data_IF_775669981761
#
_entry.id   IF_775669981761
#
_cell.length_a   1.000
_cell.length_b   1.000
_cell.length_c   1.000
_cell.angle_alpha   90.00
_cell.angle_beta   90.00
_cell.angle_gamma   90.00
#
_symmetry.space_group_name_H-M   'P 1'
#
loop_
_entity.id
_entity.type
_entity.pdbx_description
1 polymer ?
#
# COMPACT_ATOMS: atom_id res chain seq x y z
N UNK A 1 -4.44 12.47 -1.13
CA UNK A 1 -4.05 10.86 -0.37
C UNK A 1 -5.43 10.28 -0.62
N UNK A 2 -5.75 9.94 0.45
CA UNK A 2 -7.20 9.78 1.24
C UNK A 2 -8.16 8.83 -0.10
N UNK A 3 -8.79 10.39 -0.72
CA UNK A 3 -9.25 10.38 -1.89
C UNK A 3 -9.05 9.24 -2.98
N UNK A 4 -8.27 9.37 -3.52
CA UNK A 4 -7.45 8.76 -4.26
C UNK A 4 -7.39 7.40 -4.09
N UNK A 5 -6.99 6.72 -2.86
CA UNK A 5 -7.03 5.33 -2.64
C UNK A 5 -8.28 4.79 -2.49
N UNK A 6 -9.47 5.76 -1.83
CA UNK A 6 -11.41 4.95 -2.28
C UNK A 6 -11.57 5.12 -2.93
N UNK A 7 -10.94 5.82 -4.10
CA UNK A 7 -11.71 5.79 -5.88
C UNK A 7 -10.82 4.48 -6.28
N UNK A 8 -10.07 3.67 -6.11
CA UNK A 8 -8.93 3.27 -6.64
C UNK A 8 -8.98 1.80 -5.62
N UNK A 9 -8.90 1.63 -4.24
CA UNK A 9 -9.02 0.41 -3.82
C UNK A 9 -9.48 -1.11 -4.06
N UNK A 10 -10.15 -1.15 -4.91
CA UNK A 10 -10.40 -2.27 -5.34
C UNK A 10 -9.87 -2.86 -7.30
N UNK A 11 -8.67 -3.46 -6.74
CA UNK A 11 -8.03 -3.43 -8.22
C UNK A 11 -7.61 -2.46 -8.70
N UNK A 12 -7.92 -1.38 -8.33
CA UNK A 12 -7.66 0.11 -9.27
C UNK A 12 -8.85 0.71 -9.19
N UNK A 13 -10.07 0.15 -9.18
CA UNK A 13 -11.80 0.86 -9.47
C UNK A 13 -12.27 1.39 -7.92
N UNK A 14 -12.86 2.01 -7.52
CA UNK A 14 -13.49 2.44 -6.51
C UNK A 14 -14.06 1.59 -5.55
N UNK A 15 -14.16 1.71 -3.68
CA UNK A 15 -14.51 0.13 -3.51
C UNK A 15 -15.89 0.86 -2.74
N UNK A 16 -16.55 1.78 -3.17
CA UNK A 16 -17.92 2.09 -2.49
C UNK A 16 -18.74 0.83 -3.04
N UNK A 17 -18.50 0.17 -4.14
CA UNK A 17 -19.00 -1.19 -4.08
C UNK A 17 -19.41 -2.72 -3.23
N UNK A 18 -18.24 -2.82 -2.82
CA UNK A 18 -17.53 -3.49 -1.80
C UNK A 18 -17.47 -3.18 -0.22
N UNK A 19 -17.58 -2.04 0.09
CA UNK A 19 -17.64 -1.29 1.47
C UNK A 19 -18.50 -0.49 2.06
N UNK A 20 -18.89 -1.02 2.78
CA UNK A 20 -20.37 0.00 3.49
C UNK A 20 -19.54 1.50 4.14
N UNK A 21 -18.16 1.31 5.04
CA UNK A 21 -17.34 2.13 5.19
C UNK A 21 -16.43 2.38 4.05
N UNK A 22 -16.67 3.49 3.17
CA UNK A 22 -15.37 3.74 2.53
C UNK A 22 -14.30 3.87 2.74
N UNK A 23 -14.15 4.37 3.83
CA UNK A 23 -12.41 5.13 3.90
C UNK A 23 -12.32 5.10 5.32
N UNK A 24 -12.21 3.27 5.51
CA UNK A 24 -11.53 1.99 5.91
C UNK A 24 -10.31 1.60 4.98
N UNK A 25 -10.43 1.58 3.79
CA UNK A 25 -9.48 1.35 2.76
C UNK A 25 -8.09 2.13 2.76
N UNK A 26 -8.62 3.90 3.21
CA UNK A 26 -7.64 4.76 3.21
C UNK A 26 -6.66 4.99 4.58
N UNK A 27 -7.49 4.64 5.22
CA UNK A 27 -7.13 4.38 7.34
C UNK A 27 -6.17 3.24 6.81
N UNK A 28 -6.24 2.16 6.02
CA UNK A 28 -5.08 1.03 6.21
C UNK A 28 -4.43 1.46 5.30
N UNK A 29 -4.69 1.66 3.64
CA UNK A 29 -3.73 1.80 2.88
C UNK A 29 -2.87 3.18 2.13
N UNK A 30 -2.85 3.93 2.84
CA UNK A 30 -2.80 5.65 2.16
C UNK A 30 -2.49 6.15 3.65
N UNK A 31 -3.37 6.79 4.81
CA UNK A 31 -3.03 7.58 5.80
C UNK A 31 -2.23 7.33 6.68
N UNK A 32 -1.79 5.92 7.02
CA UNK A 32 -0.66 6.04 8.11
C UNK A 32 0.76 6.61 7.83
N UNK A 33 0.89 6.31 6.42
CA UNK A 33 2.38 6.04 5.54
C UNK A 33 2.32 8.13 6.24
N UNK A 34 1.56 8.81 5.97
CA UNK A 34 1.56 9.95 5.43
C UNK A 34 2.02 10.92 7.04
N UNK A 35 1.70 10.15 8.10
CA UNK A 35 2.20 10.15 9.69
C UNK A 35 3.31 9.76 9.94
N UNK A 36 3.32 8.49 9.53
CA UNK A 36 4.43 7.55 10.31
C UNK A 36 5.93 8.04 9.25
N UNK A 37 5.65 8.03 8.15
CA UNK A 37 6.93 8.35 6.91
C UNK A 37 6.70 8.96 5.67
N UNK A 38 6.24 10.19 6.06
CA UNK A 38 5.95 11.46 5.36
C UNK A 38 7.25 11.35 4.29
N UNK A 39 8.45 11.19 4.27
CA UNK A 39 9.58 11.23 4.09
C UNK A 39 9.29 10.06 2.43
N UNK A 40 8.41 9.41 2.46
CA UNK A 40 8.52 8.23 1.47
C UNK A 40 6.66 8.31 1.03
N UNK A 41 6.61 9.61 1.34
CA UNK A 41 5.36 9.74 0.06
C UNK A 41 5.69 10.66 -0.98
N UNK A 42 5.25 10.36 -2.16
CA UNK A 42 5.00 11.06 -3.32
C UNK A 42 3.79 11.06 -4.21
N UNK A 43 3.62 12.10 -4.51
CA UNK A 43 2.54 12.82 -5.15
C UNK A 43 2.78 12.62 -6.97
N UNK A 44 1.89 12.70 -8.09
CA UNK A 44 1.74 12.96 -9.26
C UNK A 44 1.12 14.37 -8.86
N UNK A 45 1.13 15.11 -9.93
CA UNK A 45 0.71 16.59 -9.58
C UNK A 45 0.70 17.07 -11.41
N UNK A 46 -0.38 17.56 -12.03
CA UNK A 46 -0.52 18.40 -13.01
C UNK A 46 -1.33 19.11 -12.82
N UNK A 47 -1.22 20.37 -13.49
CA UNK A 47 -2.04 21.76 -13.17
C UNK A 47 -2.92 21.92 -11.68
N UNK A 48 -1.97 21.80 -10.87
CA UNK A 48 -2.47 21.91 -9.11
C UNK A 48 -3.64 20.60 -8.72
N UNK A 49 -3.47 19.78 -9.39
CA UNK A 49 -4.32 18.47 -9.35
C UNK A 49 -3.42 17.09 -8.75
N UNK A 50 -3.33 16.76 -7.66
CA UNK A 50 -3.09 15.93 -7.12
C UNK A 50 -3.75 14.63 -8.01
N UNK A 51 -3.30 13.99 -9.00
CA UNK A 51 -3.62 12.80 -9.68
C UNK A 51 -2.87 11.06 -9.02
N UNK A 52 -1.83 11.10 -8.86
CA UNK A 52 -1.55 9.74 -7.90
C UNK A 52 -0.91 9.52 -6.68
N UNK A 53 -0.41 9.11 -6.35
CA UNK A 53 0.88 8.93 -5.19
C UNK A 53 1.44 7.39 -5.09
N UNK A 54 2.55 7.67 -4.10
CA UNK A 54 3.33 6.79 -3.86
C UNK A 54 3.68 6.83 -2.90
N UNK A 55 3.79 5.48 -2.01
CA UNK A 55 3.79 5.73 -0.52
C UNK A 55 4.86 4.23 0.03
N UNK A 56 5.21 4.57 1.08
CA UNK A 56 6.37 3.79 1.53
C UNK A 56 6.88 3.22 3.00
N UNK A 57 6.94 2.01 3.46
CA UNK A 57 7.33 2.05 5.11
C UNK A 57 9.07 1.39 4.21
N UNK A 58 9.44 1.82 5.35
CA UNK A 58 11.33 1.97 5.14
C UNK A 58 11.56 0.39 5.41
N UNK A 59 10.78 -0.04 7.12
CA UNK A 59 11.36 -0.71 7.88
C UNK A 59 9.85 -1.54 8.05
N UNK A 60 9.19 -2.88 7.57
CA UNK A 60 7.65 -3.34 7.63
C UNK A 60 7.36 -3.61 9.23
N UNK A 61 8.38 -4.10 9.43
CA UNK A 61 8.05 -4.64 10.99
C UNK A 61 8.22 -3.32 12.06
N UNK A 62 8.95 -2.53 12.14
CA UNK A 62 8.94 -0.78 12.71
C UNK A 62 7.75 -0.40 12.21
N UNK A 63 7.20 -0.38 11.08
CA UNK A 63 6.08 0.85 10.44
C UNK A 63 4.65 0.62 11.62
N UNK A 64 4.48 -1.24 11.06
CA UNK A 64 3.35 -1.97 11.51
C UNK A 64 3.70 -1.74 13.80
N UNK A 65 4.85 -1.79 13.59
CA UNK A 65 4.54 -1.94 15.68
C UNK A 65 4.68 -0.45 15.99
N UNK A 66 4.85 0.77 15.03
CA UNK A 66 4.75 2.40 15.47
C UNK A 66 2.85 2.57 15.41
N UNK A 67 2.63 2.12 14.18
CA UNK A 67 1.23 1.87 13.36
C UNK A 67 0.15 1.42 15.30
N UNK A 68 0.69 0.43 15.53
CA UNK A 68 0.20 -0.02 16.58
C UNK A 68 -0.26 0.88 18.04
N UNK A 69 1.03 1.88 18.18
CA UNK A 69 0.91 2.85 19.30
C UNK A 69 0.81 4.33 18.64
N UNK A 70 0.79 4.80 17.57
CA UNK A 70 0.63 6.05 17.05
C UNK A 70 -0.79 5.93 16.01
N UNK A 71 -0.97 5.05 15.69
CA UNK A 71 -2.11 5.41 14.54
C UNK A 71 -3.34 4.48 15.15
N UNK A 72 -3.40 3.28 15.04
CA UNK A 72 -4.68 2.64 15.69
C UNK A 72 -5.40 2.86 16.68
N UNK A 73 -4.64 3.47 17.84
CA UNK A 73 -5.54 4.23 18.73
C UNK A 73 -6.54 5.45 18.68
N UNK A 74 -6.07 6.20 17.22
CA UNK A 74 -7.28 6.99 16.70
C UNK A 74 -8.57 6.99 16.90
N UNK A 75 -8.63 5.65 16.76
CA UNK A 75 -9.84 4.51 15.55
C UNK A 75 -10.50 3.98 16.68
N UNK A 76 -10.19 4.30 17.91
CA UNK A 76 -11.07 3.30 19.04
C UNK A 76 -12.26 3.58 19.39
N UNK A 77 -12.68 5.03 19.13
CA UNK A 77 -13.74 5.27 19.74
C UNK A 77 -14.54 5.43 18.03
N UNK A 78 -14.43 5.71 16.99
CA UNK A 78 -15.17 5.64 15.76
C UNK A 78 -15.01 4.78 14.74
N UNK A 79 -13.80 3.94 15.10
CA UNK A 79 -13.87 2.40 14.07
C UNK A 79 -13.72 1.26 15.13
N UNK A 80 -14.18 1.01 16.22
CA UNK A 80 -14.00 0.12 17.17
C UNK A 80 -13.42 -1.32 16.36
N UNK A 81 -12.35 -2.35 17.03
CA UNK A 81 -12.16 -3.58 16.91
C UNK A 81 -13.33 -4.52 16.85
N UNK A 82 -13.51 -4.84 15.59
CA UNK A 82 -14.54 -6.25 15.90
C UNK A 82 -13.90 -7.19 16.74
N UNK A 83 -15.18 -7.89 17.79
CA UNK A 83 -14.81 -8.61 18.41
C UNK A 83 -14.47 -9.91 17.91
N UNK A 84 -14.82 -10.58 16.64
CA UNK A 84 -15.12 -11.02 15.64
C UNK A 84 -14.75 -10.82 14.53
N UNK A 85 -13.58 -11.20 13.39
CA UNK A 85 -13.63 -11.00 12.21
C UNK A 85 -14.02 -11.73 11.49
N UNK A 86 -15.27 -11.11 10.50
CA UNK A 86 -16.17 -11.67 9.88
C UNK A 86 -15.77 -11.98 8.38
N UNK A 87 -14.87 -13.08 7.85
CA UNK A 87 -14.27 -13.10 6.61
C UNK A 87 -15.48 -12.70 5.37
N UNK A 88 -16.94 -12.66 4.92
CA UNK A 88 -17.62 -12.52 4.41
C UNK A 88 -17.68 -10.64 4.11
N UNK A 89 -17.12 -9.83 5.27
CA UNK A 89 -16.99 -8.55 5.08
C UNK A 89 -15.68 -8.27 4.73
N UNK A 90 -15.58 -7.48 3.93
CA UNK A 90 -14.23 -6.37 3.70
C UNK A 90 -14.03 -5.32 4.80
N UNK A 91 -15.14 -4.72 5.15
CA UNK A 91 -15.09 -3.61 6.57
C UNK A 91 -14.61 -4.49 7.68
N UNK A 92 -14.94 -5.88 7.72
CA UNK A 92 -14.29 -6.40 8.80
C UNK A 92 -13.19 -6.54 9.50
N UNK A 93 -12.83 -7.16 7.69
CA UNK A 93 -11.41 -6.88 7.50
C UNK A 93 -10.32 -6.18 7.59
N UNK A 94 -10.71 -5.10 7.05
CA UNK A 94 -9.88 -3.58 6.89
C UNK A 94 -10.14 -3.48 8.71
N UNK A 95 -11.48 -3.22 9.33
CA UNK A 95 -10.91 -2.93 10.63
C UNK A 95 -9.61 -3.95 11.36
N UNK A 96 -9.53 -5.41 11.41
CA UNK A 96 -9.19 -5.97 12.06
C UNK A 96 -8.00 -5.57 11.41
N UNK A 97 -7.02 -5.19 10.05
CA UNK A 97 -6.18 -4.72 10.10
C UNK A 97 -5.77 -3.65 10.62
N UNK A 98 -6.97 -2.56 10.69
CA UNK A 98 -6.53 -1.23 11.46
C UNK A 98 -6.03 -1.36 12.79
N UNK A 99 -6.13 -2.38 13.49
CA UNK A 99 -6.25 -2.56 15.09
C UNK A 99 -5.14 -3.54 15.16
N UNK A 100 -5.04 -4.50 14.26
CA UNK A 100 -4.17 -5.17 14.24
C UNK A 100 -3.42 -5.37 13.16
N UNK A 101 -2.04 -4.21 13.05
CA UNK A 101 -1.73 -4.06 11.55
C UNK A 101 -0.61 -5.18 11.29
N UNK A 102 -0.27 -5.85 12.00
CA UNK A 102 0.98 -7.22 12.49
C UNK A 102 0.11 -8.18 11.15
N UNK A 103 -0.99 -8.37 11.09
CA UNK A 103 -2.01 -9.46 10.45
C UNK A 103 -1.45 -8.87 8.75
N UNK A 104 -0.75 -7.87 8.44
CA UNK A 104 -0.40 -7.25 6.90
C UNK A 104 1.12 -7.72 7.34
N UNK A 105 1.76 -8.56 7.83
CA UNK A 105 3.50 -8.75 7.34
C UNK A 105 3.61 -9.56 6.70
N UNK A 106 4.23 -9.10 5.41
CA UNK A 106 4.15 -9.47 4.32
C UNK A 106 5.58 -10.62 4.62
N UNK A 107 5.65 -11.70 3.77
CA UNK A 107 7.22 -12.69 4.01
C UNK A 107 8.24 -12.22 3.40
N UNK A 108 9.67 -12.74 3.53
CA UNK A 108 10.63 -12.59 2.76
C UNK A 108 11.04 -10.74 3.18
N UNK A 109 10.83 -10.79 4.38
CA UNK A 109 11.18 -9.20 4.99
C UNK A 109 12.77 -9.22 5.24
N UNK A 110 13.40 -10.52 5.17
CA UNK A 110 14.96 -10.62 5.48
C UNK A 110 15.64 -9.98 4.31
N UNK A 111 15.34 -10.36 2.65
CA UNK A 111 15.77 -9.64 1.82
C UNK A 111 14.81 -7.87 1.33
N UNK A 112 13.86 -8.01 1.55
CA UNK A 112 12.62 -7.00 1.45
C UNK A 112 11.82 -6.17 2.47
N UNK A 113 12.79 -5.63 3.18
CA UNK A 113 12.00 -5.28 4.59
C UNK A 113 11.91 -3.54 4.50
N UNK A 114 11.33 -3.32 3.35
CA UNK A 114 10.62 -1.87 2.87
C UNK A 114 9.47 -2.38 1.67
N UNK A 115 8.09 -2.26 2.18
CA UNK A 115 7.33 -2.56 0.99
C UNK A 115 6.35 -1.09 0.56
N UNK A 116 5.24 -0.72 0.17
CA UNK A 116 4.94 0.24 -0.48
C UNK A 116 3.43 -0.07 -1.49
N UNK A 117 2.51 1.07 -1.79
CA UNK A 117 1.41 0.75 -2.12
C UNK A 117 1.29 2.37 -2.83
N UNK A 118 0.89 2.47 -4.52
CA UNK A 118 0.36 2.88 -5.05
C UNK A 118 -0.68 3.12 -6.18
N UNK A 119 -0.97 4.59 -6.07
CA UNK A 119 -2.22 4.62 -6.67
C UNK A 119 -2.70 5.84 -7.74
N UNK A 120 -3.29 5.60 -8.83
CA UNK A 120 -3.16 6.68 -9.74
C UNK A 120 -4.64 6.44 -10.34
N UNK A 121 -5.29 7.66 -10.18
CA UNK A 121 -6.78 8.31 -10.87
C UNK A 121 -6.67 7.62 -12.29
N UNK A 122 -7.66 6.70 -13.08
CA UNK A 122 -7.74 6.51 -14.29
C UNK A 122 -7.24 7.35 -15.09
N UNK A 123 -7.60 8.72 -15.16
CA UNK A 123 -7.38 9.56 -16.23
C UNK A 123 -5.33 9.52 -16.58
N UNK A 124 -4.96 9.64 -15.04
CA UNK A 124 -3.60 9.62 -15.31
C UNK A 124 -2.81 8.69 -15.14
N UNK A 125 -3.50 7.06 -15.80
CA UNK A 125 -2.68 6.25 -15.77
C UNK A 125 -2.18 6.25 -17.32
N UNK A 126 -1.15 5.21 -17.70
CA UNK A 126 -0.89 4.93 -18.75
C UNK A 126 -0.11 6.18 -19.65
N UNK A 127 0.14 7.03 -18.65
CA UNK A 127 1.09 8.38 -19.11
C UNK A 127 2.74 8.79 -18.66
N UNK A 128 2.81 7.51 -18.15
CA UNK A 128 4.46 7.43 -17.62
C UNK A 128 4.37 7.94 -15.90
N UNK A 129 3.63 8.61 -15.46
CA UNK A 129 3.23 9.09 -14.23
C UNK A 129 3.64 8.21 -12.91
N UNK A 130 3.09 6.81 -13.21
CA UNK A 130 3.23 6.29 -11.98
C UNK A 130 4.85 5.06 -12.24
N UNK A 131 5.35 4.94 -13.45
CA UNK A 131 6.58 4.55 -13.26
C UNK A 131 7.77 5.92 -12.53
N UNK A 132 7.29 7.25 -12.95
CA UNK A 132 8.46 8.37 -12.31
C UNK A 132 8.05 8.14 -11.04
N UNK A 133 6.89 7.82 -10.21
CA UNK A 133 6.38 7.57 -8.79
C UNK A 133 7.34 6.61 -8.35
N UNK A 134 7.51 5.47 -8.91
CA UNK A 134 7.73 4.29 -8.37
C UNK A 134 9.83 4.26 -8.51
N UNK A 135 10.06 5.54 -9.64
CA UNK A 135 11.46 5.59 -9.42
C UNK A 135 11.96 6.41 -8.59
N UNK A 136 11.01 7.57 -8.41
CA UNK A 136 11.57 8.59 -7.50
C UNK A 136 11.40 7.98 -5.65
N UNK A 137 10.75 7.02 -5.42
CA UNK A 137 10.47 6.14 -4.12
C UNK A 137 11.79 5.24 -4.21
N UNK A 138 11.90 4.37 -4.96
CA UNK A 138 13.12 3.46 -5.40
C UNK A 138 14.35 4.23 -5.16
N UNK A 139 14.53 5.44 -5.48
CA UNK A 139 15.87 6.01 -5.19
C UNK A 139 15.84 6.37 -3.74
N UNK A 140 14.64 6.69 -3.23
CA UNK A 140 14.60 7.84 -1.84
C UNK A 140 14.70 6.35 -0.83
N UNK A 141 14.17 5.59 -1.04
CA UNK A 141 14.50 3.55 -0.02
C UNK A 141 16.13 3.15 -0.23
N UNK A 142 16.66 3.67 -1.43
CA UNK A 142 17.89 3.30 -1.28
C UNK A 142 18.53 4.43 -0.78
N UNK A 143 18.71 5.57 -0.70
CA UNK A 143 19.14 6.49 -0.43
C UNK A 143 19.24 6.43 1.58
N UNK A 144 17.95 5.83 1.61
CA UNK A 144 17.38 5.42 3.54
C UNK A 144 18.21 4.00 3.68
N UNK A 145 18.91 3.73 2.79
CA UNK A 145 19.33 2.28 3.37
C UNK A 145 18.75 0.93 3.16
N UNK A 146 17.61 0.74 2.45
CA UNK A 146 17.08 -0.22 2.21
C UNK A 146 17.55 -0.76 1.44
N UNK A 147 17.70 -2.27 1.97
CA UNK A 147 17.86 -3.09 0.59
C UNK A 147 17.17 -3.46 -0.46
N UNK A 148 15.96 -3.32 0.09
CA UNK A 148 14.56 -4.03 -0.88
C UNK A 148 13.56 -3.69 -0.97
N UNK A 149 12.98 -3.66 -1.97
CA UNK A 149 11.46 -2.71 -1.58
C UNK A 149 10.25 -4.13 -1.76
N UNK A 150 9.02 -4.69 -1.50
CA UNK A 150 8.19 -5.44 -2.16
C UNK A 150 6.69 -4.76 -2.56
N UNK A 151 5.98 -5.72 -2.62
CA UNK A 151 4.50 -5.43 -2.77
C UNK A 151 3.80 -6.27 -3.19
N UNK A 152 2.39 -6.69 -2.29
CA UNK A 152 1.19 -7.54 -2.68
C UNK A 152 0.50 -6.55 -3.94
N UNK A 153 -0.02 -8.00 -4.75
CA UNK A 153 -1.42 -7.57 -5.72
C UNK A 153 -1.84 -8.97 -5.87
N UNK A 154 -3.62 -8.80 -5.99
CA UNK A 154 -4.52 -9.54 -5.92
C UNK A 154 -4.04 -10.67 -7.38
N UNK A 155 -4.16 -11.70 -7.52
CA UNK A 155 -3.61 -12.44 -8.51
C UNK A 155 -4.82 -12.35 -9.99
N UNK A 156 -5.96 -11.76 -9.68
CA UNK A 156 -6.65 -10.87 -10.75
C UNK A 156 -6.33 -10.14 -10.94
N UNK A 157 -5.40 -8.71 -10.59
CA UNK A 157 -5.07 -7.69 -11.10
C UNK A 157 -3.51 -8.11 -11.97
N UNK A 158 -4.09 -8.49 -13.53
CA UNK A 158 -3.00 -8.83 -14.73
C UNK A 158 -2.47 -7.57 -14.89
N UNK A 159 -3.35 -6.44 -15.55
CA UNK A 159 -2.91 -4.89 -15.13
C UNK A 159 -1.56 -4.51 -14.29
N UNK A 160 -1.72 -4.71 -13.48
CA UNK A 160 -0.83 -3.98 -11.94
C UNK A 160 0.69 -5.34 -11.85
N UNK A 161 0.43 -6.38 -12.19
CA UNK A 161 1.10 -7.20 -12.46
C UNK A 161 2.07 -7.02 -13.48
N UNK A 162 1.47 -6.93 -14.49
CA UNK A 162 2.50 -5.92 -16.00
C UNK A 162 3.06 -5.04 -15.51
N UNK A 163 2.43 -3.63 -15.43
CA UNK A 163 3.04 -2.77 -14.39
C UNK A 163 4.06 -2.72 -13.57
N UNK A 164 4.57 -3.70 -12.64
CA UNK A 164 5.35 -3.65 -11.79
C UNK A 164 6.52 -4.55 -12.22
N UNK A 165 6.46 -5.53 -12.92
CA UNK A 165 7.43 -5.94 -14.27
C UNK A 165 7.92 -4.88 -14.73
N UNK A 166 7.17 -3.84 -15.68
CA UNK A 166 7.61 -2.86 -16.07
C UNK A 166 8.66 -1.61 -15.58
N UNK A 167 8.54 -1.93 -14.11
CA UNK A 167 9.54 -0.93 -13.13
C UNK A 167 10.52 -1.94 -12.43
N UNK A 168 10.55 -3.18 -13.41
CA UNK A 168 12.00 -3.62 -12.67
C UNK A 168 12.04 -4.54 -11.56
N UNK A 169 10.71 -4.52 -11.13
CA UNK A 169 10.11 -5.56 -10.40
C UNK A 169 10.22 -7.06 -10.37
N UNK A 170 10.76 -8.04 -9.35
CA UNK A 170 10.34 -9.51 -10.46
C UNK A 170 9.21 -10.01 -9.22
N UNK A 171 8.78 -11.02 -9.76
CA UNK A 171 8.11 -12.08 -8.80
C UNK A 171 8.54 -12.82 -8.04
N UNK A 172 8.12 -12.85 -6.67
CA UNK A 172 8.97 -14.07 -5.56
C UNK A 172 8.00 -15.08 -5.76
N UNK A 173 8.57 -15.60 -4.66
CA UNK A 173 7.85 -17.61 -4.66
C UNK A 173 6.81 -16.95 -3.17
N UNK A 174 5.92 -17.45 -3.53
CA UNK A 174 4.48 -16.74 -2.11
C UNK A 174 3.93 -18.32 -2.44
N UNK A 175 3.31 -18.78 -1.18
CA UNK A 175 2.12 -20.04 -1.10
C UNK A 175 0.84 -19.35 -1.33
N UNK A 176 0.66 -17.98 -1.29
CA UNK A 176 -0.77 -17.29 -1.12
C UNK A 176 -1.35 -17.10 -2.39
N UNK A 177 -2.14 -18.28 -2.57
CA UNK A 177 -3.42 -18.10 -3.74
C UNK A 177 -3.94 -17.28 -4.40
N UNK A 178 -4.56 -15.84 -3.13
CA UNK A 178 -4.93 -14.65 -3.56
C UNK A 178 -4.69 -13.40 -4.34
N UNK A 179 -2.84 -13.68 -3.93
CA UNK A 179 -1.96 -12.50 -3.94
C UNK A 179 -0.55 -13.04 -4.88
N UNK A 180 -0.06 -12.35 -6.23
CA UNK A 180 0.90 -12.31 -6.30
C UNK A 180 1.96 -11.51 -5.59
N UNK A 181 3.22 -11.82 -5.37
CA UNK A 181 4.65 -10.98 -4.71
C UNK A 181 5.32 -10.49 -5.67
N UNK A 182 6.16 -9.47 -5.42
CA UNK A 182 6.93 -8.61 -6.40
C UNK A 182 7.85 -8.03 -5.32
N UNK A 183 9.20 -8.02 -5.78
CA UNK A 183 10.68 -7.62 -5.06
C UNK A 183 11.04 -6.76 -6.17
N UNK A 184 11.88 -6.09 -5.34
CA UNK A 184 13.23 -5.52 -6.37
C UNK A 184 14.35 -4.95 -4.96
N UNK A 185 15.28 -5.96 -5.47
CA UNK A 185 16.68 -5.52 -4.94
C UNK A 185 17.17 -3.56 -4.79
N UNK A 186 17.36 -2.96 -3.82
CA UNK A 186 17.81 -1.53 -3.94
C UNK A 186 18.92 -1.46 -4.12
N UNK A 187 20.29 -2.29 -3.38
CA UNK A 187 21.69 -2.25 -3.54
C UNK A 187 21.36 -2.93 -4.67
N UNK A 188 22.12 -2.37 -5.99
CA UNK A 188 23.21 -2.55 -7.06
C UNK A 188 23.51 -1.91 -7.88
#
# INVERSE_FOLDING_TARGET
MHRICVQTGDAGEPVHPILDDPDLVAYVFADPYLLLQPELAFVAESGGAVLGYVVAALHTEEFYARWQFEWAPRFAATHPASRRVDAGSADSQLRAFLHRPRLMLPPHLDRYPSHLHINLLPGARRRGAGKQLMHALFRQLARAGSPGVQLGVRVSNTRAQAFYRATGMSRLASDDRAEVRFGLPLNG
#
